data_IF_982680506751
#
_entry.id   IF_982680506751
#
_cell.length_a   1.000
_cell.length_b   1.000
_cell.length_c   1.000
_cell.angle_alpha   90.00
_cell.angle_beta   90.00
_cell.angle_gamma   90.00
#
_symmetry.space_group_name_H-M   'P 1'
#
loop_
_entity.id
_entity.type
_entity.pdbx_description
1 polymer ?
#
# COMPACT_ATOMS: atom_id res chain seq x y z
N UNK A 1 -1.68 4.00 13.70
CA UNK A 1 -3.16 3.16 12.51
C UNK A 1 -3.73 3.55 11.90
N UNK A 2 -3.95 3.38 11.05
CA UNK A 2 -5.33 3.83 10.05
C UNK A 2 -6.39 2.32 10.06
N UNK A 3 -7.21 2.71 11.45
CA UNK A 3 -8.59 1.91 10.96
C UNK A 3 -9.85 1.74 10.28
N UNK A 4 -9.28 2.59 8.89
CA UNK A 4 -10.44 2.40 7.60
C UNK A 4 -9.90 1.75 6.56
N UNK A 5 -8.30 1.29 6.69
CA UNK A 5 -8.27 -0.04 6.49
C UNK A 5 -8.64 -1.37 6.50
N UNK A 6 -9.16 -2.28 6.42
CA UNK A 6 -9.64 -3.29 6.67
C UNK A 6 -8.73 -4.28 7.01
N UNK A 7 -9.35 -5.22 7.91
CA UNK A 7 -8.06 -6.50 8.58
C UNK A 7 -8.13 -7.55 7.28
N UNK A 8 -6.80 -7.40 6.76
CA UNK A 8 -6.59 -8.68 6.02
C UNK A 8 -6.56 -9.71 6.55
N UNK A 9 -7.62 -10.86 5.81
CA UNK A 9 -7.59 -11.98 5.76
C UNK A 9 -6.75 -12.85 5.31
N UNK A 10 -5.38 -14.03 6.39
CA UNK A 10 -4.91 -14.22 5.95
C UNK A 10 -4.03 -15.42 6.24
N UNK A 11 -3.55 -16.21 6.01
CA UNK A 11 -2.78 -17.27 5.94
C UNK A 11 -1.39 -17.10 6.69
N UNK A 12 -0.74 -17.42 7.67
CA UNK A 12 0.50 -17.40 8.55
C UNK A 12 1.86 -17.57 7.44
N UNK A 13 1.51 -18.91 6.73
CA UNK A 13 2.61 -18.87 5.66
C UNK A 13 2.69 -18.10 4.96
N UNK A 14 1.60 -17.06 4.15
CA UNK A 14 1.59 -15.87 3.45
C UNK A 14 1.95 -14.67 4.36
N UNK A 15 1.90 -14.51 5.49
CA UNK A 15 2.63 -12.95 5.94
C UNK A 15 4.75 -13.22 5.88
N UNK A 16 5.11 -14.21 5.64
CA UNK A 16 6.13 -14.84 5.33
C UNK A 16 6.74 -13.89 3.93
N UNK A 17 5.61 -13.46 2.99
CA UNK A 17 6.09 -12.92 1.53
C UNK A 17 5.50 -11.34 1.69
N UNK A 18 5.24 -10.55 2.95
CA UNK A 18 4.66 -9.40 3.28
C UNK A 18 5.96 -8.26 2.76
N UNK A 19 5.78 -7.76 2.58
CA UNK A 19 6.80 -6.65 2.33
C UNK A 19 6.58 -5.27 2.91
N UNK A 20 7.30 -5.16 3.89
CA UNK A 20 7.54 -3.82 4.50
C UNK A 20 7.57 -2.55 3.17
N UNK A 21 6.60 -1.78 3.61
CA UNK A 21 5.85 -0.22 2.46
C UNK A 21 7.30 0.76 3.08
N UNK A 22 7.56 2.08 2.91
CA UNK A 22 8.19 2.97 3.09
C UNK A 22 7.48 3.96 5.01
N UNK A 23 5.92 3.44 4.37
CA UNK A 23 5.41 3.82 6.14
C UNK A 23 5.53 2.25 6.90
N UNK A 24 6.32 2.48 8.15
CA UNK A 24 6.86 1.90 9.18
C UNK A 24 5.53 0.80 9.55
N UNK A 25 4.33 1.38 9.40
CA UNK A 25 3.41 0.71 10.16
C UNK A 25 2.42 -0.18 9.22
N UNK A 26 2.84 -0.16 7.88
CA UNK A 26 1.81 -0.64 6.90
C UNK A 26 3.03 -1.66 5.70
N UNK A 27 1.93 -2.78 5.40
CA UNK A 27 2.71 -3.40 4.36
C UNK A 27 1.62 -4.26 3.50
N UNK A 28 2.72 -4.87 2.28
CA UNK A 28 1.91 -5.49 1.20
C UNK A 28 1.96 -6.75 1.03
N UNK A 29 1.16 -7.52 0.47
CA UNK A 29 1.11 -8.58 -0.04
C UNK A 29 0.47 -8.86 -1.25
N UNK A 30 1.08 -9.37 -2.40
CA UNK A 30 0.73 -9.33 -3.93
C UNK A 30 0.22 -8.54 -4.10
N UNK A 31 0.88 -7.15 -3.75
CA UNK A 31 0.07 -5.59 -4.28
C UNK A 31 -0.45 -4.67 -2.89
N UNK A 32 -1.59 -5.49 -2.38
CA UNK A 32 -2.54 -5.45 -1.42
C UNK A 32 -1.86 -4.80 0.12
N UNK A 33 -2.56 -3.66 -0.13
CA UNK A 33 -1.65 -2.63 1.32
C UNK A 33 -2.79 -2.95 2.76
N UNK A 34 -1.99 -3.71 3.80
CA UNK A 34 -2.50 -3.79 5.00
C UNK A 34 -1.57 -3.48 6.22
N UNK A 35 -2.07 -3.17 7.37
CA UNK A 35 -1.88 -2.48 8.45
C UNK A 35 -1.99 -3.67 9.77
N UNK A 36 -3.19 -4.36 9.66
CA UNK A 36 -3.71 -5.71 10.09
C UNK A 36 -4.09 -6.89 9.35
N UNK A 37 -3.86 -7.85 10.27
CA UNK A 37 -4.11 -8.94 9.76
C UNK A 37 -5.30 -9.48 10.76
N UNK A 38 -6.06 -10.42 9.80
CA UNK A 38 -7.22 -11.90 10.58
C UNK A 38 -6.49 -12.89 10.33
N UNK A 39 -6.31 -13.28 11.15
CA UNK A 39 -6.23 -15.09 11.57
C UNK A 39 -6.86 -16.10 11.95
N UNK A 40 -6.92 -17.17 11.82
CA UNK A 40 -7.65 -18.17 12.71
C UNK A 40 -6.73 -19.34 12.84
N UNK A 41 -6.66 -20.01 13.72
CA UNK A 41 -5.56 -20.81 14.04
C UNK A 41 -5.95 -21.67 15.51
N UNK A 42 -5.26 -22.87 15.79
CA UNK A 42 -4.83 -23.42 17.31
C UNK A 42 -3.89 -22.56 17.87
N UNK A 43 -4.18 -22.29 19.37
CA UNK A 43 -3.31 -21.94 20.21
C UNK A 43 -2.30 -23.48 20.53
N UNK A 44 -1.23 -23.08 20.21
CA UNK A 44 0.01 -24.16 20.07
C UNK A 44 1.13 -23.85 21.03
N UNK A 45 1.32 -22.78 21.81
CA UNK A 45 1.99 -22.10 22.56
C UNK A 45 1.41 -21.18 23.34
N UNK A 46 1.63 -21.03 24.95
CA UNK A 46 1.24 -19.84 25.67
C UNK A 46 2.34 -19.73 26.78
N UNK A 47 3.34 -18.36 26.96
CA UNK A 47 3.90 -18.10 27.90
C UNK A 47 3.44 -17.92 29.26
N UNK A 48 4.41 -18.02 30.35
CA UNK A 48 4.47 -18.39 31.86
C UNK A 48 3.36 -17.24 31.85
N UNK A 49 3.95 -15.90 31.35
CA UNK A 49 3.31 -14.48 32.22
C UNK A 49 1.47 -14.40 31.18
N UNK A 50 1.57 -15.34 29.79
CA UNK A 50 0.60 -15.19 29.51
C UNK A 50 0.60 -14.17 28.54
N UNK A 51 1.14 -13.42 27.91
CA UNK A 51 1.96 -11.46 27.33
C UNK A 51 2.15 -12.48 25.81
N UNK A 52 2.34 -13.64 25.39
CA UNK A 52 2.94 -13.82 24.31
C UNK A 52 2.04 -15.45 24.11
N UNK A 53 1.61 -15.65 22.81
CA UNK A 53 1.03 -17.07 22.54
C UNK A 53 1.56 -17.25 21.18
N UNK A 54 1.47 -18.44 20.68
CA UNK A 54 1.63 -19.22 19.33
C UNK A 54 0.91 -19.33 18.52
N UNK A 55 0.00 -19.02 17.56
CA UNK A 55 -0.90 -19.21 16.53
C UNK A 55 -0.26 -20.29 15.51
N UNK A 56 -1.20 -21.17 15.43
CA UNK A 56 -0.56 -22.41 13.97
C UNK A 56 -2.14 -22.66 13.24
N UNK A 57 -2.31 -22.32 12.11
CA UNK A 57 -3.10 -22.34 11.23
C UNK A 57 -2.93 -23.50 10.12
N UNK A 58 -2.16 -24.04 10.36
CA UNK A 58 -1.62 -25.09 9.43
C UNK A 58 -0.82 -24.80 8.05
N UNK A 59 -0.30 -23.62 7.84
CA UNK A 59 0.13 -23.01 6.87
C UNK A 59 1.77 -22.16 7.67
N UNK A 60 1.94 -22.27 8.72
CA UNK A 60 3.14 -21.77 9.31
C UNK A 60 2.54 -21.06 10.70
N UNK A 61 3.20 -20.80 11.35
CA UNK A 61 3.02 -20.31 12.60
C UNK A 61 3.09 -18.55 13.02
N UNK A 62 2.74 -17.85 14.01
CA UNK A 62 3.00 -17.07 14.44
C UNK A 62 3.03 -15.97 15.81
N UNK A 63 3.60 -15.67 16.56
CA UNK A 63 3.70 -14.76 17.56
C UNK A 63 2.71 -13.93 17.95
N UNK A 64 1.36 -14.12 19.09
CA UNK A 64 0.88 -12.75 18.94
C UNK A 64 1.08 -12.49 20.19
N UNK A 65 1.21 -11.35 20.77
CA UNK A 65 1.20 -10.64 21.87
C UNK A 65 0.30 -9.82 22.46
N UNK A 66 -0.16 -10.58 23.42
CA UNK A 66 -1.25 -10.42 23.98
C UNK A 66 -1.35 -9.04 24.46
N UNK A 67 -2.17 -7.63 24.75
CA UNK A 67 -2.17 -6.61 25.66
C UNK A 67 -3.00 -7.50 27.12
N UNK A 68 -2.53 -6.49 27.40
CA UNK A 68 -2.80 -6.61 29.40
C UNK A 68 -4.37 -6.61 29.76
N UNK A 69 -4.96 -6.34 28.94
CA UNK A 69 -6.37 -6.19 28.63
C UNK A 69 -6.99 -7.58 28.37
N UNK A 70 -6.64 -7.88 27.70
CA UNK A 70 -6.73 -9.79 27.11
C UNK A 70 -6.92 -11.08 28.08
N UNK A 71 -5.50 -10.19 29.10
CA UNK A 71 -4.95 -11.33 30.36
C UNK A 71 -5.75 -11.40 31.54
N UNK A 72 -6.67 -10.86 31.16
CA UNK A 72 -7.65 -10.80 32.54
C UNK A 72 -8.89 -12.07 32.31
N UNK A 73 -8.62 -12.58 31.43
CA UNK A 73 -9.33 -14.04 30.40
C UNK A 73 -8.52 -15.10 30.67
N UNK A 74 -8.39 -15.65 32.27
CA UNK A 74 -7.58 -16.50 32.72
C UNK A 74 -8.50 -17.93 32.08
N UNK A 75 -9.09 -17.66 30.79
CA UNK A 75 -9.46 -19.28 30.01
C UNK A 75 -8.90 -19.47 28.64
N UNK A 76 -7.87 -18.75 28.37
CA UNK A 76 -6.83 -19.02 27.00
C UNK A 76 -6.33 -20.48 27.59
N UNK A 77 -6.23 -21.71 26.68
CA UNK A 77 -5.82 -22.86 26.88
C UNK A 77 -4.88 -23.34 25.31
N UNK A 78 -3.99 -24.05 25.60
CA UNK A 78 -3.53 -24.85 24.52
C UNK A 78 -4.89 -26.02 23.85
N UNK A 79 -4.25 -25.78 22.69
CA UNK A 79 -5.61 -26.66 21.72
C UNK A 79 -7.08 -25.48 21.23
N UNK A 80 -7.00 -24.54 21.65
CA UNK A 80 -7.99 -23.94 21.64
C UNK A 80 -8.21 -23.29 19.95
N UNK A 81 -8.99 -23.12 19.53
CA UNK A 81 -9.38 -23.07 17.73
C UNK A 81 -9.86 -21.66 18.09
N UNK A 82 -8.89 -20.23 17.45
CA UNK A 82 -9.36 -18.89 18.11
C UNK A 82 -9.37 -17.87 16.72
N UNK A 83 -9.69 -17.24 16.58
CA UNK A 83 -9.28 -16.02 15.87
C UNK A 83 -9.29 -14.90 16.46
N UNK A 84 -7.89 -14.42 15.33
CA UNK A 84 -7.21 -13.23 15.91
C UNK A 84 -7.51 -12.12 15.11
N UNK A 85 -7.42 -10.88 15.50
CA UNK A 85 -7.51 -9.74 14.62
C UNK A 85 -6.72 -8.54 15.78
N UNK A 86 -5.58 -8.17 14.46
CA UNK A 86 -4.33 -7.34 15.18
C UNK A 86 -3.17 -6.73 14.26
N UNK A 87 -2.85 -5.75 14.77
CA UNK A 87 -1.54 -5.42 14.00
C UNK A 87 -0.86 -5.98 13.59
N UNK A 88 -0.02 -6.12 12.37
CA UNK A 88 0.79 -6.81 12.08
C UNK A 88 2.35 -6.23 12.34
N UNK A 89 3.16 -6.57 12.56
CA UNK A 89 4.72 -5.80 12.63
C UNK A 89 5.65 -6.77 12.79
N UNK A 90 6.78 -6.55 12.02
CA UNK A 90 8.12 -7.11 12.18
C UNK A 90 8.96 -6.19 13.24
N UNK A 91 9.79 -7.37 14.58
CA UNK A 91 10.07 -7.19 15.19
C UNK A 91 11.64 -6.62 15.07
N UNK A 92 12.64 -6.17 15.81
CA UNK A 92 14.08 -5.88 15.42
C UNK A 92 15.09 -7.06 14.89
N UNK A 93 14.59 -8.33 15.71
CA UNK A 93 15.11 -9.09 14.95
C UNK A 93 14.72 -10.36 13.88
N UNK A 94 13.77 -9.16 13.54
CA UNK A 94 13.29 -9.92 12.15
C UNK A 94 11.84 -10.53 11.98
N UNK A 95 11.23 -11.07 13.65
CA UNK A 95 10.35 -12.27 13.73
C UNK A 95 9.30 -11.24 13.92
N UNK A 96 8.39 -12.26 12.41
CA UNK A 96 6.79 -11.43 12.47
C UNK A 96 6.08 -11.67 13.21
N UNK A 97 5.11 -10.80 14.19
CA UNK A 97 4.07 -10.74 14.84
C UNK A 97 2.81 -9.84 14.62
N UNK A 98 1.70 -10.27 16.14
CA UNK A 98 0.30 -9.74 15.46
C UNK A 98 0.56 -9.20 17.01
N UNK A 99 0.39 -7.64 17.21
CA UNK A 99 -0.19 -7.36 18.32
C UNK A 99 -1.92 -7.31 18.65
N UNK A 100 -2.19 -8.05 19.07
CA UNK A 100 -3.48 -8.23 19.38
C UNK A 100 -4.31 -7.39 20.08
N UNK A 101 -5.79 -7.07 18.88
CA UNK A 101 -6.68 -5.79 19.08
C UNK A 101 -8.07 -6.80 19.62
N UNK A 102 -8.34 -7.86 19.08
CA UNK A 102 -9.51 -8.37 19.34
C UNK A 102 -8.85 -10.48 19.13
N UNK A 103 -9.30 -11.00 20.54
CA UNK A 103 -9.13 -12.87 20.10
C UNK A 103 -10.41 -13.09 20.58
N UNK A 104 -11.32 -14.14 19.97
CA UNK A 104 -12.37 -15.03 20.06
C UNK A 104 -12.05 -16.11 20.08
N UNK A 105 -12.20 -17.20 20.82
CA UNK A 105 -12.64 -18.27 20.79
C UNK A 105 -13.82 -19.01 19.85
N UNK A 106 -13.57 -19.33 19.12
CA UNK A 106 -14.09 -20.44 17.98
C UNK A 106 -14.25 -22.02 18.17
N UNK A 107 -13.09 -22.66 19.37
CA UNK A 107 -13.58 -24.39 19.47
C UNK A 107 -14.65 -24.99 19.44
N UNK A 108 -16.07 -23.99 19.91
CA UNK A 108 -17.34 -24.80 20.03
C UNK A 108 -17.57 -24.89 18.16
N UNK A 109 -17.14 -24.51 17.27
CA UNK A 109 -17.55 -24.35 15.77
C UNK A 109 -16.40 -25.12 14.81
N UNK A 110 -16.44 -26.49 15.12
CA UNK A 110 -15.17 -26.82 14.21
C UNK A 110 -15.21 -26.96 12.36
N UNK A 111 -16.49 -26.48 12.04
CA UNK A 111 -16.46 -26.12 10.51
C UNK A 111 -15.73 -24.67 9.84
N UNK A 112 -15.64 -24.22 11.27
CA UNK A 112 -14.64 -22.75 11.07
C UNK A 112 -13.08 -22.69 10.21
N UNK A 113 -12.62 -24.26 10.94
CA UNK A 113 -11.42 -24.74 10.57
C UNK A 113 -11.35 -24.44 8.90
N UNK A 114 -12.46 -25.18 8.50
CA UNK A 114 -12.45 -25.47 7.24
C UNK A 114 -12.91 -24.48 6.42
N UNK A 115 -13.93 -23.51 6.77
CA UNK A 115 -14.85 -22.49 6.10
C UNK A 115 -13.33 -21.37 6.21
N UNK A 116 -12.63 -20.85 7.08
CA UNK A 116 -11.72 -19.94 6.88
C UNK A 116 -10.49 -20.25 5.74
N UNK A 117 -10.08 -21.90 5.78
CA UNK A 117 -9.20 -21.76 4.21
C UNK A 117 -10.38 -21.20 2.79
N UNK A 118 -11.12 -21.54 2.97
CA UNK A 118 -11.72 -20.61 1.50
C UNK A 118 -12.29 -19.43 1.56
N UNK A 119 -12.44 -18.77 2.92
CA UNK A 119 -12.51 -17.46 3.46
C UNK A 119 -11.17 -16.75 2.58
N UNK A 120 -9.95 -17.31 3.13
CA UNK A 120 -8.76 -16.47 2.46
C UNK A 120 -8.71 -16.43 1.12
N UNK A 121 -8.97 -18.00 0.71
CA UNK A 121 -9.00 -18.23 -0.74
C UNK A 121 -9.43 -16.90 -1.30
N UNK A 122 -10.49 -16.81 -1.29
CA UNK A 122 -11.65 -15.71 -1.53
C UNK A 122 -11.45 -14.67 -1.62
N UNK A 123 -11.13 -14.00 -0.44
CA UNK A 123 -10.37 -12.61 -0.08
C UNK A 123 -9.08 -12.27 -1.15
N UNK A 124 -8.34 -13.58 -1.22
CA UNK A 124 -7.12 -13.45 -1.90
C UNK A 124 -7.47 -13.16 -3.67
N UNK A 125 -8.23 -13.86 -3.87
CA UNK A 125 -8.85 -13.90 -5.03
C UNK A 125 -9.82 -12.76 -5.80
N UNK A 126 -10.27 -12.61 -5.03
CA UNK A 126 -10.98 -11.15 -4.94
C UNK A 126 -10.14 -10.12 -4.99
N UNK A 127 -9.55 -9.89 -3.90
CA UNK A 127 -8.16 -9.08 -3.56
C UNK A 127 -7.11 -8.44 -4.71
N UNK A 128 -6.56 -9.65 -5.30
CA UNK A 128 -5.52 -9.59 -6.30
C UNK A 128 -6.82 -9.33 -7.11
N UNK A 129 -7.39 -10.01 -7.82
CA UNK A 129 -7.93 -9.51 -9.03
C UNK A 129 -8.03 -8.24 -9.69
N UNK A 130 -9.23 -7.14 -8.28
CA UNK A 130 -9.71 -6.05 -8.31
C UNK A 130 -8.52 -5.25 -8.28
N UNK A 131 -7.33 -5.30 -7.63
CA UNK A 131 -5.80 -4.93 -7.50
C UNK A 131 -5.38 -4.48 -8.86
N UNK A 132 -5.60 -5.94 -9.71
CA UNK A 132 -5.05 -6.07 -10.79
C UNK A 132 -5.35 -4.95 -12.43
N UNK A 133 -6.70 -5.36 -12.20
CA UNK A 133 -7.70 -4.56 -13.08
C UNK A 133 -7.54 -3.19 -12.60
N UNK A 134 -7.77 -2.73 -11.40
CA UNK A 134 -7.40 -0.86 -11.11
C UNK A 134 -6.05 -1.08 -11.70
N UNK A 135 -4.79 -1.76 -11.59
CA UNK A 135 -3.76 -1.14 -11.88
C UNK A 135 -3.84 -1.15 -14.10
N UNK A 136 -4.36 -2.76 -14.25
CA UNK A 136 -4.64 -2.30 -15.83
C UNK A 136 -5.72 -1.12 -16.36
N UNK A 137 -6.49 -0.73 -15.28
CA UNK A 137 -7.13 0.15 -15.76
C UNK A 137 -6.50 1.86 -15.67
N UNK A 138 -5.69 2.01 -14.42
CA UNK A 138 -4.42 3.38 -14.55
C UNK A 138 -3.68 3.33 -15.63
N UNK A 139 -2.90 1.98 -15.76
CA UNK A 139 -2.21 2.21 -16.79
C UNK A 139 -2.37 2.44 -18.10
N UNK A 140 -3.97 1.71 -18.18
CA UNK A 140 -4.96 2.06 -20.05
C UNK A 140 -4.61 3.58 -19.99
N UNK A 141 -5.36 4.00 -19.21
CA UNK A 141 -5.84 5.77 -18.76
C UNK A 141 -4.62 6.40 -19.44
N UNK A 142 -2.86 6.08 -18.13
CA UNK A 142 -2.18 6.93 -19.29
C UNK A 142 -1.58 6.61 -20.41
N UNK A 143 -1.77 5.62 -20.61
CA UNK A 143 -1.38 5.05 -22.00
C UNK A 143 -2.17 5.63 -23.16
N UNK A 144 -3.98 5.90 -22.95
CA UNK A 144 -4.96 6.65 -23.79
C UNK A 144 -4.53 8.09 -23.73
N UNK A 145 -4.08 8.58 -22.35
CA UNK A 145 -3.79 9.98 -22.06
C UNK A 145 -2.53 10.25 -23.29
N UNK A 146 -1.45 9.53 -22.96
CA UNK A 146 -0.46 9.85 -24.22
C UNK A 146 -0.65 9.40 -25.96
N UNK A 147 -1.64 8.84 -26.10
CA UNK A 147 -2.50 8.79 -27.49
C UNK A 147 -3.73 9.97 -27.74
N UNK A 148 -3.79 10.58 -26.71
CA UNK A 148 -4.72 11.83 -26.79
C UNK A 148 -4.00 12.97 -28.04
N UNK A 149 -4.28 12.68 -29.33
CA UNK A 149 -3.95 14.16 -29.76
C UNK A 149 -4.15 15.63 -29.14
N UNK A 150 -3.69 16.67 -28.94
CA UNK A 150 -3.72 17.90 -28.90
C UNK A 150 -4.94 18.16 -29.52
N UNK A 151 -6.09 18.75 -29.02
CA UNK A 151 -7.57 19.13 -29.38
C UNK A 151 -7.64 20.34 -30.08
N UNK A 152 -8.13 20.92 -31.20
CA UNK A 152 -7.98 22.06 -31.80
C UNK A 152 -8.21 23.26 -31.36
N UNK A 153 -8.66 23.13 -30.19
CA UNK A 153 -8.46 24.28 -28.74
C UNK A 153 -6.91 24.31 -27.98
N UNK A 154 -6.40 23.25 -28.04
CA UNK A 154 -5.30 23.81 -27.26
C UNK A 154 -4.38 24.19 -28.25
N UNK A 155 -4.23 23.82 -29.52
CA UNK A 155 -3.79 24.25 -30.62
C UNK A 155 -3.66 25.87 -30.99
N UNK A 156 -4.77 26.04 -30.56
CA UNK A 156 -5.33 27.57 -30.32
C UNK A 156 -4.72 28.69 -29.15
N UNK A 157 -4.56 28.09 -28.04
CA UNK A 157 -3.88 28.62 -27.04
C UNK A 157 -2.09 28.90 -26.96
N UNK A 158 -1.83 27.86 -27.94
CA UNK A 158 -0.26 27.73 -27.83
C UNK A 158 0.52 28.97 -28.88
N UNK A 159 -0.69 28.89 -29.86
CA UNK A 159 -0.58 29.80 -31.43
C UNK A 159 -0.03 31.44 -30.56
N UNK A 160 -1.35 31.62 -29.84
CA UNK A 160 -1.23 32.62 -29.05
C UNK A 160 -0.32 33.16 -28.26
N UNK A 161 0.20 32.28 -27.68
CA UNK A 161 1.32 32.27 -26.44
C UNK A 161 2.42 32.41 -27.34
N UNK A 162 3.35 32.18 -28.46
CA UNK A 162 3.99 32.19 -28.78
C UNK A 162 4.21 33.14 -29.79
N UNK A 163 2.79 34.39 -30.34
CA UNK A 163 2.48 35.43 -31.13
C UNK A 163 3.33 36.50 -29.74
N UNK A 164 2.56 36.23 -28.55
CA UNK A 164 2.63 37.20 -27.36
C UNK A 164 4.22 37.24 -26.61
N UNK A 165 4.90 36.17 -26.88
CA UNK A 165 6.33 36.23 -27.04
C UNK A 165 7.26 36.92 -27.90
N UNK A 166 6.58 36.72 -28.80
CA UNK A 166 7.29 37.59 -30.13
C UNK A 166 7.10 39.21 -30.18
N UNK A 167 6.17 39.50 -29.48
CA UNK A 167 5.66 41.21 -29.30
C UNK A 167 7.05 42.30 -28.96
N UNK A 168 7.64 41.61 -28.41
CA UNK A 168 8.92 42.55 -27.30
C UNK A 168 10.48 42.64 -28.68
N UNK A 169 10.07 42.81 -29.38
CA UNK A 169 11.53 43.36 -29.91
C UNK A 169 11.23 45.07 -30.40
N UNK A 170 12.08 46.06 -30.20
CA UNK A 170 11.98 47.33 -30.26
C UNK A 170 13.31 47.34 -31.76
N UNK A 171 12.66 47.57 -33.12
CA UNK A 171 13.27 47.92 -34.32
C UNK A 171 14.43 49.39 -34.08
N UNK A 172 15.79 49.26 -33.65
CA UNK A 172 16.38 50.34 -33.80
C UNK A 172 17.28 50.82 -35.38
N UNK A 173 17.11 51.44 -35.83
CA UNK A 173 17.72 51.59 -37.10
C UNK A 173 19.28 52.69 -36.79
N UNK A 174 20.10 52.20 -37.14
CA UNK A 174 20.68 53.22 -37.82
C UNK A 174 22.16 52.63 -38.27
N UNK A 175 23.06 52.61 -39.52
CA UNK A 175 24.01 53.02 -40.24
C UNK A 175 25.59 52.57 -40.26
N UNK A 176 26.31 52.24 -41.41
CA UNK A 176 27.62 52.09 -41.59
C UNK A 176 28.83 52.84 -40.91
N UNK A 177 29.80 52.35 -40.42
CA UNK A 177 31.05 51.58 -41.35
C UNK A 177 32.26 51.10 -40.10
N UNK A 178 33.62 50.75 -40.71
CA UNK A 178 34.15 49.25 -40.95
C UNK A 178 34.81 48.98 -40.40
N UNK A 179 35.26 47.34 -40.47
CA UNK A 179 36.50 46.56 -40.08
C UNK A 179 37.34 46.94 -39.12
N UNK A 180 37.39 45.55 -37.88
CA UNK A 180 38.60 45.25 -38.05
C UNK A 180 38.75 44.00 -37.63
N UNK A 181 39.46 42.89 -37.35
CA UNK A 181 40.07 41.89 -37.30
C UNK A 181 40.71 41.35 -35.72
N UNK A 182 40.50 40.70 -35.00
CA UNK A 182 41.41 39.94 -34.38
C UNK A 182 40.76 38.79 -33.34
N UNK A 183 41.49 37.45 -33.47
CA UNK A 183 41.37 36.11 -32.61
C UNK A 183 40.23 35.67 -32.16
N UNK A 184 40.08 33.98 -32.36
CA UNK A 184 39.64 33.06 -31.35
C UNK A 184 40.45 32.84 -30.26
N UNK A 185 40.64 32.40 -28.83
CA UNK A 185 39.92 30.71 -28.85
C UNK A 185 38.76 30.78 -27.76
N UNK A 186 38.44 29.35 -27.70
CA UNK A 186 38.49 28.64 -26.42
C UNK A 186 37.04 28.31 -25.89
N UNK A 187 36.52 27.29 -26.25
CA UNK A 187 35.62 26.61 -26.16
C UNK A 187 35.85 26.03 -24.43
N UNK A 188 35.25 26.20 -23.26
CA UNK A 188 35.05 25.20 -22.03
C UNK A 188 33.94 24.95 -21.70
N UNK A 189 32.82 23.68 -21.70
CA UNK A 189 32.30 23.56 -21.20
C UNK A 189 31.97 23.41 -19.25
N UNK A 190 31.21 23.91 -19.07
CA UNK A 190 30.55 23.92 -17.26
C UNK A 190 29.28 23.42 -17.35
N UNK A 191 29.40 22.08 -17.17
CA UNK A 191 28.09 21.36 -16.98
C UNK A 191 27.94 21.08 -15.29
N UNK A 192 26.91 22.13 -14.92
CA UNK A 192 26.21 21.95 -13.28
C UNK A 192 25.17 21.17 -13.43
N UNK A 193 25.28 20.04 -13.14
CA UNK A 193 23.95 19.58 -12.82
C UNK A 193 23.67 19.04 -11.93
N UNK A 194 22.07 19.99 -12.02
CA UNK A 194 21.26 19.94 -10.08
C UNK A 194 19.76 19.15 -10.55
N UNK A 195 20.12 17.91 -10.00
CA UNK A 195 19.49 16.58 -9.66
C UNK A 195 18.34 16.96 -8.94
N UNK A 196 17.19 17.60 -9.16
CA UNK A 196 15.82 17.89 -7.94
C UNK A 196 15.00 16.37 -7.69
N UNK A 197 14.76 16.32 -6.62
CA UNK A 197 13.52 15.70 -6.60
C UNK A 197 12.52 15.30 -7.69
N UNK A 198 12.11 13.84 -8.03
CA UNK A 198 10.55 13.95 -7.84
C UNK A 198 9.71 13.69 -6.29
N UNK A 199 8.53 14.94 -6.42
CA UNK A 199 7.73 13.75 -5.50
C UNK A 199 6.28 14.09 -5.89
N UNK A 200 5.28 12.89 -5.67
CA UNK A 200 4.31 12.97 -5.64
C UNK A 200 3.54 11.21 -6.08
N UNK A 201 3.48 10.56 -5.51
CA UNK A 201 2.49 8.89 -5.95
C UNK A 201 1.23 9.43 -4.72
N UNK A 202 0.10 9.73 -5.42
CA UNK A 202 -0.87 10.04 -4.70
C UNK A 202 -1.60 8.17 -4.72
N UNK A 203 -1.81 7.89 -3.47
CA UNK A 203 -2.08 6.84 -3.04
C UNK A 203 -3.80 6.51 -3.29
N UNK A 204 -4.12 5.93 -3.80
CA UNK A 204 -5.57 5.67 -3.98
C UNK A 204 -6.25 4.01 -2.89
N UNK A 205 -6.79 4.45 -2.21
CA UNK A 205 -7.40 3.49 -0.96
C UNK A 205 -8.09 2.67 -1.42
N UNK A 206 -8.20 1.28 -1.03
CA UNK A 206 -9.13 0.39 -2.21
C UNK A 206 -9.90 0.31 -0.45
N UNK A 207 -10.81 0.57 -0.02
CA UNK A 207 -11.84 0.35 1.03
C UNK A 207 -13.08 -1.05 0.22
N UNK A 208 -12.55 -2.29 1.46
CA UNK A 208 -13.67 -3.16 1.07
C UNK A 208 -14.93 -3.14 1.92
N UNK A 209 -15.80 -2.56 1.51
CA UNK A 209 -17.26 -2.69 2.18
C UNK A 209 -17.45 -3.87 3.01
N UNK A 210 -17.60 -4.09 4.13
CA UNK A 210 -18.05 -4.83 5.02
C UNK A 210 -19.76 -4.77 5.16
N UNK A 211 -20.90 -5.37 4.17
CA UNK A 211 -21.87 -5.01 4.54
C UNK A 211 -22.75 -5.52 6.18
N UNK A 212 -22.93 -4.27 6.56
CA UNK A 212 -24.01 -4.29 8.10
C UNK A 212 -25.17 -5.08 7.56
N UNK A 213 -25.05 -6.56 8.67
CA UNK A 213 -26.00 -7.35 8.41
C UNK A 213 -26.89 -6.65 9.63
N UNK A 214 -28.06 -5.44 9.20
CA UNK A 214 -28.75 -5.03 10.27
C UNK A 214 -29.73 -6.36 10.29
N UNK A 215 -30.25 -7.51 11.27
CA UNK A 215 -31.57 -7.76 11.18
C UNK A 215 -32.11 -7.44 13.27
N UNK A 216 -33.32 -7.33 12.46
CA UNK A 216 -34.64 -7.11 13.70
C UNK A 216 -35.11 -7.93 14.81
N UNK A 217 -35.37 -7.19 15.57
CA UNK A 217 -36.14 -7.85 16.70
C UNK A 217 -36.56 -9.21 16.70
N UNK A 218 -36.41 -9.57 18.18
CA UNK A 218 -37.67 -9.78 19.24
C UNK A 218 -36.94 -9.71 20.09
#
# INVERSE_FOLDING_TARGET
MDYSLAALKLMCGQLKQAKQTPSPSSFTLGGILFQRAWLQGVLVSISDDRSCFILDDGSGVIELLIAADFLTQDHWQLGMYVMVVGAYFIRDDGTPMIKVHKIVDLSAHPDREAMWYLEVIEAYRIGVTVYRMFNLVDFLEEKLSKLRKPTRADRSQRVEKEEELRGDRPLLLHFNQPAQTVHAPGRNFNGHFDSRKPEFWSQKKVILNDEVVNGNKL
#
